data_IF_370217413167
#
_entry.id   IF_370217413167
#
_cell.length_a   1.000
_cell.length_b   1.000
_cell.length_c   1.000
_cell.angle_alpha   90.00
_cell.angle_beta   90.00
_cell.angle_gamma   90.00
#
_symmetry.space_group_name_H-M   'P 1'
#
loop_
_entity.id
_entity.type
_entity.pdbx_description
1 polymer ?
#
# COMPACT_ATOMS: atom_id res chain seq x y z
N UNK A 1 0.18 -17.23 8.83
CA UNK A 1 0.98 -16.12 8.82
C UNK A 1 1.69 -15.25 7.95
N UNK A 2 1.24 -14.89 7.54
CA UNK A 2 1.88 -13.64 6.19
C UNK A 2 3.33 -14.16 6.15
N UNK A 3 3.78 -14.47 4.97
CA UNK A 3 5.11 -14.17 4.58
C UNK A 3 5.63 -13.66 3.92
N UNK A 4 6.23 -12.48 4.69
CA UNK A 4 6.51 -11.17 4.48
C UNK A 4 8.40 -11.55 3.91
N UNK A 5 8.55 -11.08 2.64
CA UNK A 5 9.33 -11.28 1.82
C UNK A 5 10.83 -10.26 3.13
N UNK A 6 11.40 -11.06 3.58
CA UNK A 6 12.77 -10.24 4.10
C UNK A 6 13.26 -9.84 3.30
N UNK A 7 13.72 -8.40 3.20
CA UNK A 7 14.73 -8.21 2.77
C UNK A 7 16.54 -8.58 3.30
N UNK A 8 16.85 -9.43 2.13
CA UNK A 8 17.61 -10.07 2.52
C UNK A 8 18.96 -9.37 3.13
N UNK A 9 19.21 -9.66 4.43
CA UNK A 9 20.38 -8.95 5.43
C UNK A 9 21.51 -8.56 5.16
N UNK A 10 22.03 -7.92 3.69
CA UNK A 10 22.82 -7.31 3.73
C UNK A 10 23.47 -6.68 4.73
N UNK A 11 24.88 -7.04 5.20
CA UNK A 11 25.51 -6.17 6.10
C UNK A 11 25.79 -5.22 5.00
N UNK A 12 25.22 -3.96 5.88
CA UNK A 12 25.60 -2.67 5.32
C UNK A 12 26.97 -2.23 5.47
N UNK A 13 27.64 -2.16 4.19
CA UNK A 13 29.02 -1.89 4.74
C UNK A 13 29.28 -0.47 5.78
N UNK A 14 30.10 -0.73 6.45
CA UNK A 14 30.18 0.81 7.11
C UNK A 14 30.50 1.71 6.32
N UNK A 15 29.95 3.09 7.11
CA UNK A 15 29.34 4.38 5.98
C UNK A 15 30.75 4.58 5.57
N UNK A 16 31.01 4.09 4.09
CA UNK A 16 32.21 4.76 3.67
C UNK A 16 31.31 5.34 2.21
N UNK A 17 32.00 6.36 1.88
CA UNK A 17 31.28 7.18 0.78
C UNK A 17 30.89 6.74 -0.31
N UNK A 18 30.63 5.75 -0.69
CA UNK A 18 30.22 5.19 -2.13
C UNK A 18 29.60 5.95 -2.50
N UNK A 19 30.36 6.21 -4.24
CA UNK A 19 29.78 7.24 -5.02
C UNK A 19 28.63 7.08 -5.48
N UNK A 20 28.11 7.71 -6.00
CA UNK A 20 26.46 7.63 -6.65
C UNK A 20 26.25 6.66 -7.20
N UNK A 21 26.95 6.44 -8.57
CA UNK A 21 27.31 5.36 -9.01
C UNK A 21 27.32 3.94 -8.35
N UNK A 22 27.84 3.60 -7.69
CA UNK A 22 28.15 2.23 -6.97
C UNK A 22 26.61 2.31 -5.96
N UNK A 23 26.28 3.40 -5.66
CA UNK A 23 25.02 3.26 -4.87
C UNK A 23 24.10 2.63 -6.03
N UNK A 24 24.07 3.58 -6.91
CA UNK A 24 23.05 2.84 -8.15
C UNK A 24 23.16 1.44 -8.88
N UNK A 25 24.88 0.83 -8.85
CA UNK A 25 24.63 -0.44 -9.44
C UNK A 25 24.34 -1.53 -7.98
N UNK A 26 24.25 -0.99 -7.21
CA UNK A 26 24.24 -2.05 -5.96
C UNK A 26 22.49 -2.35 -5.77
N UNK A 27 21.85 -0.77 -5.94
CA UNK A 27 20.36 -0.91 -5.65
C UNK A 27 19.88 -1.77 -6.98
N UNK A 28 20.65 -1.35 -8.01
CA UNK A 28 19.86 -2.02 -9.55
C UNK A 28 19.77 -3.35 -9.25
N UNK A 29 21.11 -3.98 -9.20
CA UNK A 29 21.27 -5.38 -8.37
C UNK A 29 20.08 -6.22 -7.46
N UNK A 30 19.83 -5.24 -6.96
CA UNK A 30 19.10 -6.20 -5.47
C UNK A 30 17.49 -5.70 -5.79
N UNK A 31 17.27 -5.04 -6.58
CA UNK A 31 15.63 -4.94 -7.76
C UNK A 31 16.11 -5.53 -8.75
N UNK A 32 16.70 -6.50 -8.76
CA UNK A 32 17.07 -7.82 -10.00
C UNK A 32 17.19 -6.94 -11.29
N UNK A 33 18.19 -5.98 -11.37
CA UNK A 33 17.84 -5.18 -13.39
C UNK A 33 19.27 -5.52 -13.00
N UNK A 34 20.03 -5.67 -14.55
CA UNK A 34 20.95 -6.26 -15.28
C UNK A 34 21.92 -5.04 -15.31
N UNK A 35 21.24 -3.55 -15.24
CA UNK A 35 22.03 -2.40 -15.42
C UNK A 35 21.60 -1.54 -14.99
N UNK A 36 22.19 -0.36 -14.27
CA UNK A 36 22.47 0.45 -13.26
C UNK A 36 21.72 1.56 -14.26
N UNK A 37 21.74 1.81 -15.70
CA UNK A 37 21.00 2.59 -15.77
C UNK A 37 20.11 2.64 -16.57
N UNK A 38 19.02 1.35 -16.70
CA UNK A 38 17.76 0.83 -17.03
C UNK A 38 17.34 1.48 -15.49
N UNK A 39 18.02 0.89 -14.22
CA UNK A 39 17.45 0.74 -13.26
C UNK A 39 17.25 2.70 -12.68
N UNK A 40 18.31 3.70 -13.26
CA UNK A 40 17.92 4.58 -12.97
C UNK A 40 17.32 5.49 -13.85
N UNK A 41 16.83 5.02 -14.92
CA UNK A 41 15.63 5.45 -15.89
C UNK A 41 14.34 4.84 -15.62
N UNK A 42 14.31 3.73 -15.18
CA UNK A 42 12.58 3.25 -14.59
C UNK A 42 12.88 4.02 -13.15
N UNK A 43 13.78 4.40 -12.28
CA UNK A 43 13.54 5.17 -11.06
C UNK A 43 12.88 7.00 -11.06
N UNK A 44 13.82 7.12 -12.50
CA UNK A 44 13.16 8.05 -12.95
C UNK A 44 11.81 8.61 -13.59
N UNK A 45 11.54 8.07 -14.03
CA UNK A 45 10.13 7.79 -14.82
C UNK A 45 9.17 7.62 -13.50
N UNK A 46 9.31 6.62 -13.26
CA UNK A 46 8.62 6.07 -11.77
C UNK A 46 8.19 7.40 -10.75
N UNK A 47 9.34 8.25 -10.90
CA UNK A 47 9.27 9.21 -9.98
C UNK A 47 8.92 10.78 -10.67
N UNK A 48 8.67 10.45 -11.89
CA UNK A 48 8.17 11.71 -12.81
C UNK A 48 6.30 11.61 -12.77
N UNK A 49 6.14 9.90 -13.01
CA UNK A 49 4.87 9.42 -12.68
C UNK A 49 4.08 9.48 -11.48
N UNK A 50 4.90 9.69 -10.51
CA UNK A 50 4.56 9.70 -9.10
C UNK A 50 4.13 11.36 -8.67
N UNK A 51 4.96 12.49 -9.48
CA UNK A 51 4.77 13.41 -9.25
C UNK A 51 3.26 14.35 -9.90
N UNK A 52 3.06 13.50 -11.26
CA UNK A 52 1.95 13.98 -12.11
C UNK A 52 0.25 13.40 -11.70
N UNK A 53 0.74 12.06 -10.96
CA UNK A 53 -0.40 11.27 -10.12
C UNK A 53 -0.51 11.76 -8.65
N UNK A 54 0.50 12.53 -8.58
CA UNK A 54 0.23 13.62 -7.19
C UNK A 54 -1.01 14.74 -7.28
N UNK A 55 -0.49 15.76 -8.76
CA UNK A 55 -0.70 16.75 -8.57
C UNK A 55 -1.99 16.74 -9.76
N UNK A 56 -2.35 16.00 -10.88
CA UNK A 56 -2.96 15.64 -11.65
C UNK A 56 -5.03 15.90 -11.53
N UNK A 57 -4.96 16.78 -11.83
CA UNK A 57 -6.29 17.36 -11.68
C UNK A 57 -7.89 15.79 -12.24
N UNK A 58 -7.21 14.85 -13.16
CA UNK A 58 -8.10 14.66 -13.64
C UNK A 58 -7.76 12.69 -12.96
N UNK A 59 -8.87 12.04 -11.86
CA UNK A 59 -8.64 10.70 -11.63
C UNK A 59 -8.23 9.74 -12.51
N UNK A 60 -8.44 9.85 -14.01
CA UNK A 60 -8.16 8.62 -14.82
C UNK A 60 -6.68 9.16 -15.03
N UNK A 61 -6.20 10.22 -15.37
CA UNK A 61 -4.69 10.56 -15.20
C UNK A 61 -4.05 9.66 -14.11
N UNK A 62 -4.51 10.27 -12.49
CA UNK A 62 -3.91 9.66 -11.44
C UNK A 62 -3.83 8.12 -11.81
N UNK A 63 -5.11 7.60 -12.13
CA UNK A 63 -4.76 5.81 -12.25
C UNK A 63 -4.06 5.48 -13.13
N UNK A 64 -4.24 6.20 -14.05
CA UNK A 64 -3.31 5.63 -15.16
C UNK A 64 -1.41 6.15 -14.82
N UNK A 65 -1.13 7.03 -14.27
CA UNK A 65 0.24 6.85 -14.12
C UNK A 65 0.63 5.94 -13.10
N UNK A 66 -0.17 5.57 -11.96
CA UNK A 66 0.10 4.78 -10.90
C UNK A 66 0.21 3.47 -11.64
N UNK A 67 -0.69 2.96 -12.95
CA UNK A 67 -1.14 1.62 -12.86
C UNK A 67 0.70 1.86 -14.35
N UNK A 68 1.62 2.44 -14.73
CA UNK A 68 2.62 2.88 -15.15
C UNK A 68 3.19 2.32 -14.34
N UNK A 69 3.49 2.59 -13.12
CA UNK A 69 4.67 2.53 -12.13
C UNK A 69 4.48 0.72 -11.71
N UNK A 70 3.34 0.31 -12.14
CA UNK A 70 3.34 -1.15 -11.91
C UNK A 70 2.23 -1.47 -10.35
N UNK A 71 1.30 -0.69 -10.08
CA UNK A 71 0.00 -0.24 -9.39
C UNK A 71 -0.98 -1.27 -10.00
N UNK A 72 -1.67 -2.16 -9.35
CA UNK A 72 -2.61 -2.89 -9.65
C UNK A 72 -4.10 -2.36 -9.20
N UNK A 73 -4.65 -2.09 -10.30
CA UNK A 73 -5.76 -1.02 -9.85
C UNK A 73 -7.00 -1.18 -10.80
N UNK A 74 -7.74 -2.00 -10.24
CA UNK A 74 -9.45 -2.03 -10.38
C UNK A 74 -10.20 -1.75 -11.51
N UNK A 75 -11.19 -1.61 -11.63
CA UNK A 75 -12.14 -0.66 -12.78
C UNK A 75 -13.13 0.33 -11.25
N UNK A 76 -13.56 1.04 -12.16
CA UNK A 76 -13.87 2.55 -10.50
C UNK A 76 -13.73 3.32 -9.67
N UNK A 77 -11.93 2.69 -9.75
CA UNK A 77 -11.45 3.19 -8.56
C UNK A 77 -11.49 4.52 -8.62
N UNK A 78 -11.98 5.31 -7.45
CA UNK A 78 -11.66 6.53 -7.12
C UNK A 78 -9.83 6.92 -6.44
N UNK A 79 -9.30 8.15 -7.37
CA UNK A 79 -8.00 7.88 -6.74
C UNK A 79 -7.51 9.20 -6.17
N UNK A 80 -7.74 9.99 -5.53
CA UNK A 80 -7.66 11.43 -4.76
C UNK A 80 -6.49 11.81 -5.23
N UNK A 81 -6.21 13.22 -4.76
CA UNK A 81 -4.80 13.64 -5.05
C UNK A 81 -4.00 13.91 -4.39
N UNK A 82 -2.70 13.57 -4.09
CA UNK A 82 -1.40 13.57 -3.22
C UNK A 82 -1.24 12.63 -2.78
N UNK A 83 -1.83 11.73 -3.17
CA UNK A 83 -1.64 9.86 -2.89
C UNK A 83 -0.16 9.40 -3.02
N UNK A 84 0.13 9.49 -1.77
CA UNK A 84 1.77 8.87 -2.00
C UNK A 84 1.96 7.20 -2.10
N UNK A 85 3.04 6.98 -3.13
CA UNK A 85 3.19 5.58 -2.81
C UNK A 85 4.30 5.30 -2.81
N UNK A 86 5.03 4.99 -1.74
CA UNK A 86 6.52 4.10 -1.61
C UNK A 86 7.35 3.99 -2.88
N UNK A 87 8.67 4.86 -2.88
CA UNK A 87 8.56 4.85 -4.42
C UNK A 87 9.48 3.44 -5.16
N UNK A 88 9.73 2.57 -4.06
CA UNK A 88 10.82 1.24 -4.54
C UNK A 88 10.32 0.10 -4.71
N UNK A 89 8.59 0.42 -4.32
CA UNK A 89 7.78 -0.76 -4.85
C UNK A 89 6.24 -0.79 -5.00
N UNK A 90 5.67 0.40 -5.85
CA UNK A 90 4.58 0.48 -6.25
C UNK A 90 3.91 -0.63 -6.79
N UNK A 91 4.89 -1.40 -7.12
CA UNK A 91 3.72 -2.93 -7.68
C UNK A 91 3.44 -4.47 -6.15
N UNK A 92 3.42 -3.25 -4.97
CA UNK A 92 3.16 -4.15 -3.78
C UNK A 92 2.33 -3.67 -3.58
N UNK A 93 1.56 -2.20 -3.89
CA UNK A 93 0.22 -2.08 -4.11
C UNK A 93 -1.10 -2.45 -5.04
N UNK A 94 -2.50 -3.39 -4.34
CA UNK A 94 -3.71 -3.99 -5.35
C UNK A 94 -4.53 -2.80 -4.37
N UNK A 95 -4.83 -2.51 -5.12
CA UNK A 95 -6.51 -1.70 -5.14
C UNK A 95 -7.79 -2.12 -6.35
N UNK A 96 -8.56 -2.71 -5.66
CA UNK A 96 -9.52 -3.57 -6.23
C UNK A 96 -11.01 -2.63 -6.53
N UNK A 97 -11.80 -3.48 -7.46
CA UNK A 97 -12.87 -2.59 -8.33
C UNK A 97 -13.50 -1.93 -7.09
N UNK A 98 -14.01 -0.84 -7.36
CA UNK A 98 -14.80 -0.06 -6.57
C UNK A 98 -13.95 0.73 -5.50
N UNK A 99 -13.16 0.41 -4.89
CA UNK A 99 -12.64 0.88 -4.04
C UNK A 99 -12.29 2.67 -4.06
N UNK A 100 -11.91 3.41 -2.95
CA UNK A 100 -11.62 4.93 -3.19
C UNK A 100 -11.05 5.34 -1.98
N UNK A 101 -9.70 5.93 -2.70
CA UNK A 101 -8.81 6.38 -1.58
C UNK A 101 -9.19 8.10 -2.19
N UNK A 102 -9.54 8.61 -0.91
CA UNK A 102 -9.34 10.33 -1.12
C UNK A 102 -8.17 10.95 -0.94
N UNK A 103 -7.77 12.05 -0.75
CA UNK A 103 -6.48 13.12 -0.92
C UNK A 103 -5.51 12.66 0.17
N UNK A 104 -4.11 12.92 -0.19
CA UNK A 104 -3.10 12.91 0.94
C UNK A 104 -3.03 11.40 1.71
N UNK A 105 -2.83 11.06 1.34
CA UNK A 105 -2.89 9.33 1.67
C UNK A 105 -1.30 8.79 1.54
N UNK A 106 -0.82 7.90 2.33
CA UNK A 106 0.16 7.57 2.04
C UNK A 106 0.35 6.01 2.96
N UNK A 107 0.46 5.46 1.08
CA UNK A 107 0.94 4.07 1.04
C UNK A 107 2.93 3.71 1.65
N UNK A 108 2.87 2.80 2.38
CA UNK A 108 4.37 2.27 2.71
C UNK A 108 4.38 0.97 2.35
N UNK A 109 5.48 0.76 1.84
CA UNK A 109 5.26 -1.01 1.27
C UNK A 109 6.01 -2.03 1.99
N UNK A 110 7.23 -0.90 2.37
CA UNK A 110 8.82 -1.61 3.16
C UNK A 110 8.92 -0.95 4.06
N UNK A 111 9.64 -0.97 5.31
CA UNK A 111 10.45 -0.41 6.14
C UNK A 111 11.99 -0.86 6.25
N UNK A 112 12.87 0.39 6.95
CA UNK A 112 14.28 -0.33 6.67
C UNK A 112 14.17 0.82 7.89
N UNK A 113 14.92 -0.17 8.79
CA UNK A 113 16.08 0.36 10.09
C UNK A 113 17.09 0.77 9.73
N UNK A 114 17.48 1.65 10.37
CA UNK A 114 18.70 2.14 10.72
C UNK A 114 19.46 1.38 11.17
N UNK A 115 21.40 1.64 10.54
CA UNK A 115 21.73 0.45 11.28
C UNK A 115 21.70 0.18 12.58
N UNK A 116 21.64 1.34 13.45
CA UNK A 116 21.39 1.32 14.90
C UNK A 116 20.70 0.49 15.59
N UNK A 117 19.27 0.45 14.29
CA UNK A 117 17.59 -0.18 15.47
C UNK A 117 18.08 -1.53 14.01
N UNK A 118 18.82 -2.37 13.75
CA UNK A 118 18.55 -3.45 13.05
C UNK A 118 18.69 -4.35 13.32
N UNK A 119 19.00 -4.58 15.04
CA UNK A 119 19.42 -5.25 15.63
C UNK A 119 17.83 -5.76 16.51
N UNK A 120 17.12 -4.79 16.46
CA UNK A 120 15.83 -4.99 17.10
C UNK A 120 14.31 -4.72 16.18
N UNK A 121 14.81 -3.96 15.28
CA UNK A 121 13.97 -3.93 13.82
C UNK A 121 14.26 -4.60 12.77
N UNK A 122 13.38 -5.71 12.44
CA UNK A 122 13.93 -6.16 11.01
C UNK A 122 13.14 -4.87 10.02
N UNK A 123 13.96 -4.90 8.42
CA UNK A 123 13.37 -4.55 7.29
C UNK A 123 12.88 -5.70 6.09
N UNK A 124 11.75 -5.08 6.45
CA UNK A 124 10.74 -6.00 5.66
C UNK A 124 9.77 -5.23 4.25
N UNK A 125 9.66 -5.78 3.36
CA UNK A 125 8.91 -5.46 2.20
C UNK A 125 7.43 -6.07 2.26
N UNK A 126 6.60 -5.74 2.25
CA UNK A 126 4.98 -6.30 2.57
C UNK A 126 3.73 -5.68 1.50
N UNK A 127 2.99 -6.32 0.84
CA UNK A 127 2.11 -5.83 0.08
C UNK A 127 0.93 -5.06 0.56
N UNK A 128 0.31 -3.93 0.43
CA UNK A 128 -0.87 -3.09 0.63
C UNK A 128 -1.60 -3.94 -0.22
N UNK A 129 -2.90 -4.18 0.45
CA UNK A 129 -4.22 -4.53 -0.14
C UNK A 129 -5.23 -3.75 0.19
N UNK A 130 -5.97 -2.68 -0.96
CA UNK A 130 -7.42 -2.35 -0.75
C UNK A 130 -8.34 -3.04 -1.59
N UNK A 131 -9.16 -3.74 -0.28
CA UNK A 131 -10.03 -4.70 -1.34
C UNK A 131 -11.25 -4.06 -1.88
N UNK A 132 -12.05 -4.76 -2.85
CA UNK A 132 -13.25 -4.31 -3.61
C UNK A 132 -14.02 -2.88 -2.43
N UNK A 133 -14.63 -2.46 -3.20
CA UNK A 133 -15.50 -1.13 -2.51
C UNK A 133 -15.00 -0.51 -1.29
N UNK A 134 -13.69 -0.76 -0.76
CA UNK A 134 -13.23 -0.23 0.70
C UNK A 134 -13.22 1.72 0.13
N UNK A 135 -13.12 2.24 1.57
CA UNK A 135 -13.21 3.64 1.04
C UNK A 135 -11.89 3.98 2.53
N UNK A 136 -10.96 4.43 1.77
CA UNK A 136 -9.82 5.30 2.93
C UNK A 136 -9.97 6.95 2.69
N UNK A 137 -10.48 7.25 3.87
CA UNK A 137 -10.50 9.03 3.76
C UNK A 137 -9.22 9.56 3.82
N UNK A 138 -9.28 10.56 3.72
CA UNK A 138 -8.48 11.89 3.94
C UNK A 138 -7.07 11.59 4.68
N UNK A 139 -6.29 11.70 4.32
CA UNK A 139 -4.77 11.61 5.05
C UNK A 139 -4.20 10.24 5.56
N UNK A 140 -5.16 9.00 5.54
CA UNK A 140 -4.63 7.87 6.18
C UNK A 140 -3.30 7.44 6.23
N UNK A 141 -2.80 7.11 6.98
CA UNK A 141 -1.13 6.26 6.24
C UNK A 141 -1.72 4.93 6.60
N UNK A 142 -1.13 4.04 5.43
CA UNK A 142 -1.06 2.63 5.58
C UNK A 142 -0.06 1.99 5.47
N UNK A 143 0.44 1.28 6.38
CA UNK A 143 1.67 0.54 6.86
C UNK A 143 1.53 -0.89 5.87
N UNK A 144 2.93 -1.10 5.95
CA UNK A 144 3.25 -2.70 5.23
C UNK A 144 2.73 -3.63 5.78
N UNK A 145 2.31 -4.33 4.80
CA UNK A 145 1.50 -5.79 4.63
C UNK A 145 0.01 -5.60 5.35
N UNK A 146 -0.56 -4.35 5.20
CA UNK A 146 -2.01 -4.20 5.84
C UNK A 146 -2.69 -4.38 4.68
N UNK A 147 -3.64 -5.11 4.68
CA UNK A 147 -5.06 -5.50 4.28
C UNK A 147 -6.33 -4.38 4.32
N UNK A 148 -7.47 -3.85 3.62
CA UNK A 148 -8.14 -2.96 4.32
C UNK A 148 -9.45 -3.79 3.56
N UNK A 149 -10.25 -4.16 4.11
CA UNK A 149 -10.96 -5.51 3.61
C UNK A 149 -12.10 -4.69 2.95
N UNK A 150 -13.25 -6.10 2.43
CA UNK A 150 -14.35 -5.18 0.93
C UNK A 150 -15.31 -4.29 1.94
N UNK A 151 -15.41 -3.21 1.42
CA UNK A 151 -16.71 -2.13 2.15
C UNK A 151 -16.43 -1.68 3.14
N UNK A 152 -14.84 -1.99 3.51
CA UNK A 152 -14.26 -1.53 5.21
C UNK A 152 -14.16 0.29 4.85
N UNK A 153 -14.49 1.29 5.57
CA UNK A 153 -14.21 2.04 5.74
C UNK A 153 -12.67 2.71 6.58
N UNK A 154 -12.26 3.52 6.35
CA UNK A 154 -10.90 4.12 7.58
C UNK A 154 -10.93 5.68 7.33
N UNK A 155 -11.37 5.99 8.53
CA UNK A 155 -11.81 7.27 8.86
C UNK A 155 -10.09 8.16 8.42
N UNK A 156 -10.61 9.53 8.75
CA UNK A 156 -9.61 10.36 8.14
C UNK A 156 -8.47 10.25 9.41
N UNK A 157 -7.15 10.57 8.82
CA UNK A 157 -6.38 10.57 9.72
C UNK A 157 -5.62 9.49 10.67
N UNK A 158 -6.74 8.43 10.22
CA UNK A 158 -5.46 6.92 10.58
C UNK A 158 -4.58 6.78 10.48
N UNK A 159 -4.09 5.84 11.14
CA UNK A 159 -2.57 4.82 10.95
C UNK A 159 -3.03 3.01 10.83
N UNK A 160 -2.59 2.69 9.89
CA UNK A 160 -3.20 1.38 9.29
C UNK A 160 -1.86 0.33 9.90
N UNK A 161 -2.42 -0.58 10.76
CA UNK A 161 -0.81 -1.02 11.49
C UNK A 161 -1.43 -2.67 11.38
N UNK A 162 -2.83 -2.94 11.14
CA UNK A 162 -3.08 -4.37 10.92
C UNK A 162 -4.60 -4.56 10.32
N UNK A 163 -4.90 -5.76 9.94
CA UNK A 163 -5.67 -5.68 8.77
C UNK A 163 -6.91 -5.25 9.27
N UNK A 164 -8.14 -4.38 8.29
CA UNK A 164 -8.85 -4.04 8.92
C UNK A 164 -10.29 -4.96 8.38
N UNK A 165 -11.24 -5.72 8.84
CA UNK A 165 -12.16 -6.50 8.34
C UNK A 165 -13.18 -5.50 7.35
N UNK A 166 -13.41 -6.88 6.83
CA UNK A 166 -14.62 -6.56 5.93
C UNK A 166 -15.64 -5.78 6.52
N UNK A 167 -16.67 -5.27 5.76
CA UNK A 167 -17.69 -4.45 6.07
C UNK A 167 -17.52 -3.81 7.71
N UNK A 168 -16.13 -3.62 8.24
CA UNK A 168 -16.30 -2.32 9.35
C UNK A 168 -15.88 -0.98 9.01
N UNK A 169 -15.92 -0.40 9.53
CA UNK A 169 -15.31 0.68 10.09
C UNK A 169 -14.22 1.42 11.39
N UNK A 170 -12.85 1.56 10.77
CA UNK A 170 -11.62 1.78 11.57
C UNK A 170 -11.66 2.90 11.73
N UNK A 171 -11.08 3.68 12.89
CA UNK A 171 -10.22 5.01 13.33
C UNK A 171 -9.13 4.91 14.35
N UNK A 172 -8.35 5.86 14.07
CA UNK A 172 -7.90 6.20 15.06
C UNK A 172 -6.15 6.16 15.00
N UNK A 173 -4.96 6.32 16.19
CA UNK A 173 -3.75 5.87 15.39
C UNK A 173 -3.15 5.08 16.89
N UNK A 174 -3.15 3.73 16.43
CA UNK A 174 -3.09 2.82 15.65
C UNK A 174 -4.79 2.60 15.42
N UNK A 175 -5.33 2.87 14.17
CA UNK A 175 -6.40 2.59 13.51
C UNK A 175 -6.76 0.91 14.10
N UNK A 176 -8.12 1.51 14.68
CA UNK A 176 -8.98 -0.01 15.57
C UNK A 176 -10.74 -0.13 14.86
N UNK A 177 -11.10 -0.94 15.03
CA UNK A 177 -12.68 -1.36 14.29
C UNK A 177 -13.68 -0.25 15.33
N UNK A 178 -14.19 0.62 15.07
CA UNK A 178 -15.17 1.41 16.01
C UNK A 178 -16.89 1.21 15.49
N UNK A 179 -16.82 0.78 14.46
CA UNK A 179 -18.11 0.37 14.14
C UNK A 179 -18.25 -0.86 13.04
N UNK A 180 -19.41 -1.63 13.07
CA UNK A 180 -20.06 -2.84 12.35
C UNK A 180 -21.31 -2.13 11.14
N UNK A 181 -20.50 -1.94 10.07
CA UNK A 181 -21.12 -1.73 8.65
C UNK A 181 -21.79 -2.97 8.06
N UNK A 182 -21.93 -4.26 8.47
CA UNK A 182 -22.23 -5.34 7.98
C UNK A 182 -24.19 -5.29 7.33
N UNK A 183 -24.75 -4.78 8.73
CA UNK A 183 -26.22 -4.87 8.20
C UNK A 183 -26.23 -3.62 7.28
N UNK A 184 -25.89 -2.69 7.69
CA UNK A 184 -25.81 -1.45 6.63
C UNK A 184 -25.91 -1.67 5.18
N UNK A 185 -24.89 -2.50 5.26
CA UNK A 185 -24.31 -2.52 3.89
C UNK A 185 -24.57 -3.98 2.83
N UNK A 186 -25.73 -4.85 3.92
CA UNK A 186 -26.32 -5.99 3.29
C UNK A 186 -27.11 -6.18 2.25
N UNK A 187 -27.53 -5.15 1.53
CA UNK A 187 -28.31 -4.82 0.51
C UNK A 187 -27.45 -4.55 -0.62
N UNK A 188 -26.48 -3.94 -0.73
CA UNK A 188 -25.35 -3.85 -1.68
C UNK A 188 -24.40 -5.43 -2.27
N UNK A 189 -24.78 -6.31 -1.63
CA UNK A 189 -24.67 -7.22 -2.36
C UNK A 189 -25.71 -9.05 -2.25
N UNK A 190 -24.59 -9.93 -3.44
CA UNK A 190 -25.98 -10.61 -3.33
C UNK A 190 -26.10 -11.61 -1.81
N UNK A 191 -26.80 -12.71 -1.59
CA UNK A 191 -27.05 -13.40 -0.53
C UNK A 191 -25.60 -13.98 -0.19
N UNK A 192 -25.16 -14.87 -1.37
CA UNK A 192 -23.95 -15.44 -1.50
C UNK A 192 -22.89 -14.85 -1.18
N UNK A 193 -22.45 -13.39 -2.10
CA UNK A 193 -21.37 -12.50 -1.53
C UNK A 193 -21.44 -12.16 0.26
N UNK A 194 -22.64 -12.01 0.50
CA UNK A 194 -22.50 -11.51 2.18
C UNK A 194 -22.21 -12.81 3.21
N UNK A 195 -22.60 -13.90 2.62
CA UNK A 195 -22.86 -14.80 3.28
C UNK A 195 -21.45 -15.11 3.32
N UNK A 196 -20.38 -14.90 2.56
CA UNK A 196 -18.73 -15.76 1.82
C UNK A 196 -18.06 -14.53 2.98
N UNK A 197 -18.53 -12.92 3.34
CA UNK A 197 -17.85 -11.99 3.41
C UNK A 197 -17.87 -11.97 4.99
N UNK A 198 -19.34 -12.56 5.12
CA UNK A 198 -19.48 -12.75 6.85
C UNK A 198 -18.55 -14.03 7.28
N UNK A 199 -18.45 -15.17 6.61
CA UNK A 199 -17.33 -16.65 6.84
C UNK A 199 -16.21 -16.02 6.90
N UNK A 200 -15.64 -15.03 6.16
CA UNK A 200 -14.43 -14.54 6.15
C UNK A 200 -14.21 -13.48 7.27
N UNK A 201 -14.80 -12.72 7.86
CA UNK A 201 -14.93 -11.85 9.10
C UNK A 201 -14.98 -13.08 10.24
N UNK A 202 -15.44 -14.17 9.89
CA UNK A 202 -15.69 -14.85 11.53
C UNK A 202 -14.25 -15.45 11.39
N UNK A 203 -13.72 -16.63 10.36
CA UNK A 203 -12.38 -17.50 10.10
C UNK A 203 -11.43 -16.03 10.97
N UNK A 204 -11.12 -14.83 10.03
CA UNK A 204 -9.98 -14.03 9.59
C UNK A 204 -9.61 -13.30 10.75
N UNK A 205 -10.76 -13.20 11.24
CA UNK A 205 -10.85 -11.80 12.37
C UNK A 205 -11.80 -11.98 13.49
N UNK A 206 -12.38 -13.26 13.48
CA UNK A 206 -13.14 -13.49 14.73
C UNK A 206 -14.17 -12.93 15.71
N UNK A 207 -14.45 -12.20 14.21
CA UNK A 207 -16.15 -10.88 14.26
C UNK A 207 -17.63 -11.44 13.14
#
# INVERSE_FOLDING_TARGET
MKSYLPLKRQELPGYQSEGLLQRLRKSAVEHGYKSFMVFGFVRWKDHVLQQIAMRAAWNSTRVRCQRHRGVQIGKGVHWGTNVFIDPPYPYFVVVEDGASLAGNNILLTHTKASKYHSRIVESYVAPITIRKNAWVAVGVTILPGCEIGEGAIVSAGSVVSKDIPPLTMASGNPAVVVNDLARLLKNNYSKEEYENLMAERKRKYNI
#
